data_IF_555823607550
#
_entry.id   IF_555823607550
#
_cell.length_a   1.000
_cell.length_b   1.000
_cell.length_c   1.000
_cell.angle_alpha   90.00
_cell.angle_beta   90.00
_cell.angle_gamma   90.00
#
_symmetry.space_group_name_H-M   'P 1'
#
loop_
_entity.id
_entity.type
_entity.pdbx_description
1 polymer ?
#
# COMPACT_ATOMS: atom_id res chain seq x y z
N UNK A 1 11.49 -31.72 38.97
CA UNK A 1 10.28 -32.01 38.16
C UNK A 1 10.39 -30.51 37.61
N UNK A 2 11.42 -29.10 37.63
CA UNK A 2 11.37 -27.51 37.56
C UNK A 2 11.66 -27.45 36.18
N UNK A 3 12.55 -28.51 35.72
CA UNK A 3 13.52 -27.86 34.49
C UNK A 3 12.64 -28.51 32.97
N UNK A 4 11.47 -29.29 32.97
CA UNK A 4 10.65 -29.64 32.21
C UNK A 4 9.96 -28.55 31.73
N UNK A 5 9.28 -27.89 32.84
CA UNK A 5 8.38 -26.37 32.26
C UNK A 5 9.02 -25.67 31.71
N UNK A 6 10.62 -25.37 31.95
CA UNK A 6 11.24 -24.28 31.19
C UNK A 6 11.18 -24.79 29.73
N UNK A 7 11.62 -26.12 29.17
CA UNK A 7 11.56 -26.47 27.89
C UNK A 7 9.94 -26.49 26.92
N UNK A 8 9.31 -25.92 27.67
CA UNK A 8 7.79 -25.90 27.15
C UNK A 8 7.20 -24.53 26.91
N UNK A 9 7.88 -23.89 27.10
CA UNK A 9 7.39 -22.28 26.99
C UNK A 9 8.39 -21.51 25.60
N UNK A 10 9.24 -22.77 25.12
CA UNK A 10 9.91 -22.51 23.92
C UNK A 10 8.77 -22.49 22.71
N UNK A 11 7.84 -23.61 23.26
CA UNK A 11 7.03 -23.82 22.13
C UNK A 11 5.62 -23.07 22.09
N UNK A 12 5.85 -22.63 23.18
CA UNK A 12 4.41 -21.40 23.21
C UNK A 12 4.87 -19.84 21.82
N UNK A 13 5.41 -20.62 20.60
CA UNK A 13 5.27 -19.29 19.60
C UNK A 13 3.89 -19.07 19.39
N UNK A 14 4.12 -17.56 19.76
CA UNK A 14 2.93 -16.50 19.80
C UNK A 14 2.36 -16.55 18.24
N UNK A 15 1.21 -16.73 18.21
CA UNK A 15 0.38 -16.93 16.72
C UNK A 15 0.88 -15.79 16.09
N UNK A 16 2.06 -15.30 15.12
CA UNK A 16 2.17 -13.71 14.61
C UNK A 16 0.96 -13.55 13.78
N UNK A 17 -0.44 -13.07 14.04
CA UNK A 17 -1.20 -12.82 13.12
C UNK A 17 -1.14 -12.89 11.67
N UNK A 18 -1.87 -14.08 11.11
CA UNK A 18 -1.63 -14.28 9.78
C UNK A 18 -1.98 -13.36 8.99
N UNK A 19 -1.13 -12.24 8.74
CA UNK A 19 -1.42 -11.20 7.83
C UNK A 19 -2.01 -12.25 6.38
N UNK A 20 -3.24 -11.69 5.63
CA UNK A 20 -3.74 -12.03 4.59
C UNK A 20 -3.21 -11.87 3.66
N UNK A 21 -2.31 -12.90 3.16
CA UNK A 21 -1.70 -12.74 1.54
C UNK A 21 -3.02 -11.98 0.13
N UNK A 22 -3.01 -11.10 -0.58
CA UNK A 22 -3.40 -10.87 -1.43
C UNK A 22 -2.82 -11.55 -2.60
N UNK A 23 -3.27 -12.33 -3.47
CA UNK A 23 -3.05 -13.01 -4.40
C UNK A 23 -3.42 -12.23 -5.77
N UNK A 24 -3.34 -11.60 -6.85
CA UNK A 24 -3.67 -11.12 -7.70
C UNK A 24 -2.88 -11.70 -8.83
N UNK A 25 -3.80 -12.28 -10.14
CA UNK A 25 -3.46 -12.94 -10.74
C UNK A 25 -3.31 -11.66 -11.57
N UNK A 26 -2.38 -11.44 -12.72
CA UNK A 26 -2.54 -10.96 -13.98
C UNK A 26 -2.99 -11.26 -14.66
N UNK A 27 -4.19 -10.40 -15.27
CA UNK A 27 -5.23 -10.97 -16.33
C UNK A 27 -4.28 -10.48 -18.12
N UNK A 28 -4.73 -11.13 -18.89
CA UNK A 28 -4.22 -11.22 -20.08
C UNK A 28 -3.94 -9.77 -20.80
N UNK A 29 -2.82 -9.70 -21.19
CA UNK A 29 -2.13 -8.26 -22.22
C UNK A 29 -2.70 -8.10 -22.73
N UNK A 30 -3.50 -6.84 -22.38
CA UNK A 30 -4.98 -5.80 -22.64
C UNK A 30 -3.70 -4.82 -23.61
N UNK A 31 -3.79 -4.68 -25.11
CA UNK A 31 -2.78 -3.76 -25.40
C UNK A 31 -3.48 -1.99 -25.13
N UNK A 32 -4.64 -1.94 -24.40
CA UNK A 32 -5.02 -0.77 -24.22
C UNK A 32 -4.66 -0.19 -22.46
N UNK A 33 -4.67 -1.20 -21.87
CA UNK A 33 -3.69 -1.28 -20.95
C UNK A 33 -2.13 -0.90 -20.44
N UNK A 34 -1.88 0.55 -20.16
CA UNK A 34 -0.36 0.71 -20.10
C UNK A 34 -0.04 0.70 -18.24
N UNK A 35 1.06 -0.18 -18.09
CA UNK A 35 1.37 -0.63 -16.91
C UNK A 35 2.50 0.20 -16.43
N UNK A 36 2.50 1.09 -15.60
CA UNK A 36 3.24 1.86 -14.68
C UNK A 36 4.41 1.41 -13.81
N UNK A 37 5.65 1.74 -14.05
CA UNK A 37 6.38 1.27 -12.80
C UNK A 37 6.33 1.87 -11.43
N UNK A 38 5.81 3.10 -11.87
CA UNK A 38 5.36 3.69 -10.57
C UNK A 38 4.19 4.79 -10.32
N UNK A 39 3.51 5.24 -8.82
CA UNK A 39 2.69 6.05 -9.14
C UNK A 39 3.18 7.44 -9.78
N UNK A 40 4.50 7.76 -9.45
CA UNK A 40 5.00 9.07 -9.99
C UNK A 40 4.95 9.43 -11.88
N UNK A 41 5.09 7.63 -11.90
CA UNK A 41 5.14 8.05 -13.35
C UNK A 41 3.83 7.82 -14.33
N UNK A 42 2.90 7.07 -13.36
CA UNK A 42 1.37 7.28 -13.52
C UNK A 42 0.78 9.24 -13.34
N UNK A 43 1.33 9.58 -12.20
CA UNK A 43 1.06 11.16 -12.29
C UNK A 43 1.89 12.10 -13.27
N UNK A 44 3.30 11.75 -13.64
CA UNK A 44 3.61 12.22 -15.04
C UNK A 44 2.73 12.43 -16.42
N UNK A 45 2.26 11.69 -16.43
CA UNK A 45 1.12 11.63 -17.91
C UNK A 45 0.33 12.10 -17.02
N UNK A 46 -0.41 11.91 -15.96
CA UNK A 46 -1.56 13.13 -15.84
C UNK A 46 -1.61 14.72 -15.74
N UNK A 47 -0.37 14.65 -15.57
CA UNK A 47 0.26 16.15 -15.57
C UNK A 47 0.18 16.75 -17.15
N UNK A 48 0.24 15.74 -18.59
CA UNK A 48 0.47 16.34 -19.23
C UNK A 48 -0.94 16.05 -20.00
N UNK A 49 -1.84 15.58 -19.76
CA UNK A 49 -3.08 15.32 -20.22
C UNK A 49 -3.90 16.85 -19.83
N UNK A 50 -4.25 17.51 -21.08
CA UNK A 50 -5.30 18.68 -21.13
C UNK A 50 -6.67 18.59 -20.55
N UNK A 51 -7.18 17.16 -20.40
CA UNK A 51 -8.37 17.17 -19.45
C UNK A 51 -8.61 16.58 -18.03
N UNK A 52 -7.47 16.88 -17.66
CA UNK A 52 -7.14 16.53 -16.18
C UNK A 52 -6.76 18.40 -15.07
N UNK A 53 -7.71 18.56 -14.54
CA UNK A 53 -7.16 19.65 -14.33
C UNK A 53 -6.30 19.36 -13.09
N UNK A 54 -5.01 20.44 -13.37
CA UNK A 54 -3.90 21.21 -12.89
C UNK A 54 -3.87 20.44 -11.38
N UNK A 55 -5.20 21.28 -10.56
CA UNK A 55 -5.24 21.75 -9.49
C UNK A 55 -5.50 20.03 -8.72
N UNK A 56 -5.81 19.09 -9.11
CA UNK A 56 -6.14 17.88 -9.19
C UNK A 56 -4.88 17.02 -8.75
N UNK A 57 -4.44 17.21 -9.86
CA UNK A 57 -2.89 16.46 -9.95
C UNK A 57 -1.97 17.34 -8.81
N UNK A 58 -2.14 18.38 -8.85
CA UNK A 58 -1.17 19.17 -7.76
C UNK A 58 -1.31 18.45 -6.27
N UNK A 59 -2.29 18.14 -5.88
CA UNK A 59 -2.81 17.57 -4.54
C UNK A 59 -2.74 16.14 -4.75
N UNK A 60 -3.03 15.26 -5.41
CA UNK A 60 -2.50 14.00 -5.44
C UNK A 60 -0.87 13.72 -5.28
N UNK A 61 -0.26 14.76 -5.94
CA UNK A 61 1.37 14.47 -5.63
C UNK A 61 1.26 15.18 -4.00
N UNK A 62 0.68 15.65 -3.79
CA UNK A 62 0.91 16.29 -2.32
C UNK A 62 0.64 14.87 -1.46
N UNK A 63 -0.61 13.99 -1.56
CA UNK A 63 -0.99 13.23 -1.00
C UNK A 63 -0.28 11.81 -0.75
N UNK A 64 0.94 11.60 -2.42
CA UNK A 64 1.40 10.46 -2.53
C UNK A 64 2.52 11.12 -1.71
N UNK A 65 2.79 12.14 -1.47
CA UNK A 65 4.77 12.79 -0.85
C UNK A 65 4.49 12.43 0.76
N UNK A 66 2.98 13.00 1.40
CA UNK A 66 2.50 12.68 2.46
C UNK A 66 2.26 11.42 2.88
N UNK A 67 1.89 10.61 2.10
CA UNK A 67 1.73 9.08 2.02
C UNK A 67 3.02 8.34 2.51
N UNK A 68 3.97 8.94 1.39
CA UNK A 68 5.62 8.12 1.38
C UNK A 68 6.40 8.81 3.01
N UNK A 69 5.70 9.69 3.50
CA UNK A 69 6.75 10.21 4.76
C UNK A 69 6.05 9.81 5.80
N UNK A 70 5.30 8.92 5.79
CA UNK A 70 4.26 8.50 7.11
C UNK A 70 4.68 6.63 6.99
N UNK A 71 4.77 6.30 8.20
CA UNK A 71 4.75 4.66 8.60
C UNK A 71 3.76 3.83 8.77
N UNK A 72 2.82 5.33 9.37
CA UNK A 72 1.18 4.82 9.52
C UNK A 72 0.49 5.75 9.14
N UNK A 73 -0.60 5.30 8.29
CA UNK A 73 -2.19 6.28 7.71
C UNK A 73 -3.31 5.43 8.01
N UNK A 74 -3.81 6.35 9.29
CA UNK A 74 -5.29 5.86 9.42
C UNK A 74 -6.77 6.26 8.38
N UNK A 75 -7.10 5.40 7.97
CA UNK A 75 -8.11 6.38 6.94
C UNK A 75 -9.51 5.42 7.03
N UNK A 76 -10.38 6.82 7.58
CA UNK A 76 -11.66 6.76 7.20
C UNK A 76 -12.68 7.05 6.64
N UNK A 77 -13.44 6.80 5.94
CA UNK A 77 -14.47 6.75 4.58
C UNK A 77 -13.68 7.45 3.61
N UNK A 78 -12.71 6.99 2.87
CA UNK A 78 -11.58 7.81 2.38
C UNK A 78 -11.01 8.75 2.39
N UNK A 79 -11.16 9.37 3.73
CA UNK A 79 -10.05 10.29 3.82
C UNK A 79 -8.82 9.79 5.05
N UNK A 80 -7.69 10.29 5.53
CA UNK A 80 -6.59 10.30 5.81
C UNK A 80 -7.09 11.35 7.46
N UNK A 81 -7.05 10.68 8.34
CA UNK A 81 -7.39 10.96 10.08
C UNK A 81 -6.24 10.37 10.34
N UNK A 82 -5.93 11.82 11.47
CA UNK A 82 -5.10 11.83 12.00
C UNK A 82 -4.80 10.65 13.57
#
# INVERSE_FOLDING_TARGET
MKYLKKLLGLFTTKSSATIPLLIIKKETDDPNIKEYKSIEEAISDLEKDPNVSPEKVARLRLSLKNLKNKTSIKIKNGEIVK
#
